data_IF_490786831288
#
_entry.id   IF_490786831288
#
_cell.length_a   1.000
_cell.length_b   1.000
_cell.length_c   1.000
_cell.angle_alpha   90.00
_cell.angle_beta   90.00
_cell.angle_gamma   90.00
#
_symmetry.space_group_name_H-M   'P 1'
#
loop_
_entity.id
_entity.type
_entity.pdbx_description
1 polymer ?
#
# COMPACT_ATOMS: atom_id res chain seq x y z
N UNK A 1 -18.81 39.81 -16.98
CA UNK A 1 -17.91 40.08 -16.36
C UNK A 1 -17.62 39.11 -15.38
N UNK A 2 -16.45 38.65 -15.63
CA UNK A 2 -15.46 37.83 -15.06
C UNK A 2 -14.49 37.94 -14.47
N UNK A 3 -14.52 37.70 -13.30
CA UNK A 3 -13.62 38.10 -12.68
C UNK A 3 -11.74 37.71 -13.13
N UNK A 4 -10.86 38.36 -13.18
CA UNK A 4 -9.93 38.35 -13.86
C UNK A 4 -8.60 37.23 -13.07
N UNK A 5 -8.52 36.29 -14.43
CA UNK A 5 -7.92 34.83 -13.84
C UNK A 5 -6.19 35.33 -13.39
N UNK A 6 -5.89 36.78 -12.92
CA UNK A 6 -5.09 36.74 -12.33
C UNK A 6 -4.62 37.29 -10.58
N UNK A 7 -6.28 37.36 -10.26
CA UNK A 7 -6.33 36.89 -8.62
C UNK A 7 -6.71 35.59 -8.33
N UNK A 8 -6.39 34.90 -9.10
CA UNK A 8 -6.45 32.90 -8.67
C UNK A 8 -4.82 32.87 -8.50
N UNK A 9 -4.03 32.91 -9.08
CA UNK A 9 -2.64 32.98 -9.22
C UNK A 9 -1.87 33.19 -7.98
N UNK A 10 -2.49 33.99 -6.80
CA UNK A 10 -2.14 34.34 -5.81
C UNK A 10 -2.19 33.99 -4.42
N UNK A 11 -2.85 32.27 -5.10
CA UNK A 11 -2.77 31.05 -3.81
C UNK A 11 -1.77 30.26 -4.02
N UNK A 12 -0.17 30.43 -3.23
CA UNK A 12 0.37 29.09 -3.04
C UNK A 12 1.83 29.52 -4.20
N UNK A 13 1.82 30.24 -3.49
CA UNK A 13 3.73 30.68 -3.52
C UNK A 13 4.50 29.26 -2.51
N UNK A 14 5.12 28.26 -2.99
CA UNK A 14 5.30 27.11 -2.24
C UNK A 14 5.94 27.58 -1.11
N UNK A 15 5.61 27.57 0.27
CA UNK A 15 6.27 28.12 1.71
C UNK A 15 7.80 27.16 1.96
N UNK A 16 8.48 26.97 1.34
CA UNK A 16 9.56 26.11 1.57
C UNK A 16 10.87 25.64 0.57
N UNK A 17 11.90 25.46 0.96
CA UNK A 17 13.15 24.72 0.19
C UNK A 17 12.35 23.39 -0.51
N UNK A 18 12.23 23.35 -1.85
CA UNK A 18 11.86 22.12 -2.32
C UNK A 18 12.53 20.85 -1.81
N UNK A 19 12.09 19.82 -1.09
CA UNK A 19 12.34 19.08 -0.19
C UNK A 19 13.43 18.12 -1.30
N UNK A 20 14.78 18.46 -1.44
CA UNK A 20 15.28 17.38 -2.15
C UNK A 20 15.26 15.83 -2.02
N UNK A 21 14.75 14.96 -2.75
CA UNK A 21 14.49 13.75 -2.53
C UNK A 21 16.06 13.10 -2.22
N UNK A 22 15.78 12.27 -0.80
CA UNK A 22 17.50 11.99 -0.43
C UNK A 22 17.81 11.39 -1.71
N UNK A 23 19.19 11.08 -1.82
CA UNK A 23 19.52 10.39 -2.96
C UNK A 23 19.89 8.46 -2.84
N UNK A 24 18.91 8.10 -1.67
CA UNK A 24 18.26 6.80 -2.24
C UNK A 24 17.22 6.54 -2.59
N UNK A 25 16.17 7.60 -2.38
CA UNK A 25 14.80 7.56 -2.78
C UNK A 25 14.87 8.53 -3.80
N UNK A 26 15.69 8.77 -4.53
CA UNK A 26 16.00 9.81 -5.98
C UNK A 26 16.33 8.56 -7.05
N UNK A 27 17.33 7.44 -6.39
CA UNK A 27 18.37 6.35 -7.40
C UNK A 27 17.58 4.74 -6.79
N UNK A 28 15.83 5.01 -6.08
CA UNK A 28 15.31 3.79 -5.55
C UNK A 28 15.21 2.94 -6.56
N UNK A 29 14.45 3.50 -7.78
CA UNK A 29 13.97 2.27 -9.10
C UNK A 29 15.47 1.39 -9.05
N UNK A 30 16.86 2.43 -9.43
CA UNK A 30 18.19 1.54 -9.63
C UNK A 30 18.30 0.24 -8.23
N UNK A 31 18.47 0.96 -6.85
CA UNK A 31 18.96 0.15 -6.13
C UNK A 31 17.80 -1.17 -6.07
N UNK A 32 16.53 -0.79 -6.15
CA UNK A 32 15.63 -1.72 -7.03
C UNK A 32 15.90 -3.45 -7.49
N UNK A 33 16.49 -2.98 -8.91
CA UNK A 33 17.24 -3.52 -10.12
C UNK A 33 18.51 -4.12 -9.35
N UNK A 34 19.07 -3.53 -9.24
CA UNK A 34 20.60 -4.02 -7.99
C UNK A 34 19.74 -5.02 -7.29
N UNK A 35 18.75 -5.14 -6.43
CA UNK A 35 18.76 -5.85 -4.95
C UNK A 35 18.11 -7.23 -5.57
N UNK A 36 17.13 -7.16 -6.92
CA UNK A 36 16.41 -8.48 -7.61
C UNK A 36 17.77 -8.78 -8.23
N UNK A 37 18.80 -8.08 -8.86
CA UNK A 37 19.74 -9.17 -9.97
C UNK A 37 20.33 -9.78 -8.81
N UNK A 38 20.39 -9.34 -7.58
CA UNK A 38 21.81 -10.18 -6.78
C UNK A 38 20.78 -11.28 -6.02
N UNK A 39 20.09 -10.95 -5.67
CA UNK A 39 19.09 -12.15 -5.51
C UNK A 39 18.74 -12.76 -5.82
N UNK A 40 18.18 -12.90 -7.47
CA UNK A 40 18.32 -14.24 -8.32
C UNK A 40 19.85 -14.56 -8.24
N UNK A 41 21.20 -14.38 -8.27
CA UNK A 41 22.27 -14.47 -8.34
C UNK A 41 22.73 -15.19 -7.49
N UNK A 42 22.41 -14.83 -6.11
CA UNK A 42 22.74 -15.24 -4.99
C UNK A 42 21.47 -16.78 -5.16
N UNK A 43 20.51 -16.98 -5.66
CA UNK A 43 19.59 -17.98 -5.23
C UNK A 43 20.03 -19.00 -6.23
N UNK A 44 20.40 -18.95 -7.66
CA UNK A 44 21.09 -19.35 -8.17
C UNK A 44 22.71 -19.90 -8.28
N UNK A 45 23.66 -19.32 -6.92
CA UNK A 45 25.01 -19.45 -6.78
C UNK A 45 24.70 -20.55 -5.37
N UNK A 46 23.34 -20.09 -4.51
CA UNK A 46 23.34 -21.55 -3.20
C UNK A 46 21.76 -21.99 -3.57
N UNK A 47 21.88 -23.20 -4.51
CA UNK A 47 20.87 -24.25 -4.28
C UNK A 47 20.50 -24.46 -3.17
N UNK A 48 19.46 -23.63 -2.34
CA UNK A 48 19.29 -24.34 -0.66
C UNK A 48 18.92 -23.42 0.19
N UNK A 49 19.58 -22.19 -0.33
CA UNK A 49 18.70 -20.88 0.16
C UNK A 49 17.30 -20.52 0.50
N UNK A 50 16.46 -20.96 -0.98
CA UNK A 50 15.14 -21.06 -0.85
C UNK A 50 14.43 -21.59 0.46
N UNK A 51 15.20 -23.13 0.79
CA UNK A 51 14.56 -24.11 1.53
C UNK A 51 15.02 -23.43 3.24
N UNK A 52 15.85 -22.82 3.07
CA UNK A 52 16.99 -22.37 4.23
C UNK A 52 15.70 -21.12 4.89
N UNK A 53 15.22 -20.36 3.44
CA UNK A 53 14.11 -18.85 4.42
C UNK A 53 13.05 -19.63 4.36
N UNK A 54 12.72 -21.02 3.83
CA UNK A 54 11.52 -21.55 4.00
C UNK A 54 11.24 -22.18 5.60
N UNK A 55 12.34 -22.52 5.74
CA UNK A 55 12.40 -23.43 7.42
C UNK A 55 11.62 -22.82 8.68
N UNK A 56 11.30 -21.33 8.32
CA UNK A 56 10.75 -20.63 9.40
C UNK A 56 9.37 -19.79 8.64
N UNK A 57 8.10 -20.16 8.78
CA UNK A 57 7.38 -19.30 8.41
C UNK A 57 6.11 -19.23 8.88
N UNK A 58 5.54 -17.54 8.56
CA UNK A 58 4.25 -17.07 9.52
C UNK A 58 3.64 -16.68 8.18
N UNK A 59 2.45 -17.49 8.63
CA UNK A 59 0.79 -17.45 7.71
C UNK A 59 1.73 -18.23 6.00
N UNK A 60 2.40 -18.89 5.81
CA UNK A 60 2.87 -19.02 4.37
C UNK A 60 3.97 -18.26 3.75
N UNK A 61 4.42 -17.41 4.34
CA UNK A 61 5.08 -16.49 4.38
C UNK A 61 7.27 -16.19 5.08
N UNK A 62 8.00 -16.38 4.24
CA UNK A 62 9.38 -16.92 5.50
C UNK A 62 9.28 -15.50 6.68
N UNK A 63 9.49 -15.78 7.84
CA UNK A 63 9.88 -15.11 8.85
C UNK A 63 10.47 -13.78 8.62
N UNK A 64 12.19 -13.86 7.75
CA UNK A 64 12.28 -12.91 7.55
C UNK A 64 11.74 -11.84 6.32
N UNK A 65 11.10 -12.40 5.31
CA UNK A 65 9.92 -11.38 4.87
C UNK A 65 8.84 -10.95 5.71
N UNK A 66 8.42 -11.57 6.02
CA UNK A 66 7.07 -11.33 7.25
C UNK A 66 7.84 -10.63 8.00
N UNK A 67 8.78 -10.41 9.29
CA UNK A 67 9.28 -9.10 9.93
C UNK A 67 9.51 -7.84 8.93
N UNK A 68 10.01 -7.95 7.69
CA UNK A 68 10.39 -7.11 6.78
C UNK A 68 9.06 -6.00 6.51
N UNK A 69 7.85 -7.26 5.65
CA UNK A 69 6.84 -6.82 5.76
C UNK A 69 6.34 -5.35 6.40
N UNK A 70 6.04 -5.97 8.07
CA UNK A 70 5.13 -5.74 9.16
C UNK A 70 5.74 -4.84 9.35
N UNK A 71 7.49 -4.70 9.56
CA UNK A 71 8.37 -3.22 9.93
C UNK A 71 8.17 -2.28 8.99
N UNK A 72 8.16 -2.36 7.62
CA UNK A 72 7.52 -1.49 6.60
C UNK A 72 6.74 -0.85 6.52
N UNK A 73 5.63 -1.33 7.12
CA UNK A 73 4.24 -0.96 6.91
C UNK A 73 3.90 -0.21 8.14
N UNK A 74 4.53 -0.60 9.57
CA UNK A 74 4.21 -0.07 10.79
C UNK A 74 4.69 1.59 10.80
N UNK A 75 5.89 1.88 9.91
CA UNK A 75 6.07 3.70 10.45
C UNK A 75 5.19 4.48 9.19
N UNK A 76 4.70 3.72 8.14
CA UNK A 76 3.38 4.71 7.15
C UNK A 76 2.68 4.65 8.15
N UNK A 77 1.81 3.67 8.20
CA UNK A 77 1.21 4.23 9.48
C UNK A 77 0.60 4.38 10.51
N UNK A 78 1.89 4.56 10.92
CA UNK A 78 2.38 6.00 12.55
C UNK A 78 1.69 6.98 11.45
N UNK A 79 2.35 7.82 10.92
CA UNK A 79 2.02 8.53 10.12
C UNK A 79 0.58 9.33 9.75
N UNK A 80 -0.39 7.96 9.98
CA UNK A 80 -1.86 8.72 9.69
C UNK A 80 -2.53 8.85 10.73
N UNK A 81 -3.00 10.49 10.59
CA UNK A 81 -3.79 11.10 11.20
C UNK A 81 -5.21 10.87 12.05
N UNK A 82 -5.69 9.82 12.40
CA UNK A 82 -6.90 8.80 12.62
C UNK A 82 -7.76 10.23 13.02
N UNK A 83 -7.61 10.93 14.02
CA UNK A 83 -8.17 11.90 14.82
C UNK A 83 -8.74 13.30 13.88
N UNK A 84 -8.37 13.31 12.53
CA UNK A 84 -9.13 13.92 11.41
C UNK A 84 -9.59 13.72 10.53
N UNK A 85 -9.92 11.94 10.36
CA UNK A 85 -10.88 11.19 9.93
C UNK A 85 -12.20 11.64 9.79
N UNK A 86 -12.80 12.41 10.94
CA UNK A 86 -14.30 12.53 11.25
C UNK A 86 -14.13 14.09 10.75
N UNK A 87 -13.49 15.18 10.31
CA UNK A 87 -13.41 16.00 9.58
C UNK A 87 -14.03 16.08 8.36
N UNK A 88 -13.43 15.09 7.45
CA UNK A 88 -13.04 15.38 6.18
C UNK A 88 -14.66 14.70 5.57
N UNK A 89 -16.22 14.70 6.20
CA UNK A 89 -17.36 14.88 5.36
C UNK A 89 -17.09 15.57 4.04
N UNK A 90 -16.63 17.20 4.42
CA UNK A 90 -16.77 17.84 3.45
C UNK A 90 -15.94 18.23 1.84
N UNK A 91 -15.58 16.90 1.81
CA UNK A 91 -14.79 16.18 0.73
C UNK A 91 -15.69 14.88 -0.38
N UNK A 92 -16.77 14.31 0.17
CA UNK A 92 -17.38 13.26 -0.41
C UNK A 92 -17.44 12.92 -1.85
N UNK A 93 -17.15 14.08 -2.45
CA UNK A 93 -16.93 13.88 -3.94
C UNK A 93 -15.80 13.38 -4.19
N UNK A 94 -14.04 13.42 -3.86
CA UNK A 94 -13.27 12.89 -3.54
C UNK A 94 -12.79 11.66 -3.19
N UNK A 95 -13.58 11.58 -2.19
CA UNK A 95 -13.69 10.11 -1.33
C UNK A 95 -14.28 8.97 -2.55
N UNK A 96 -15.63 9.31 -2.82
CA UNK A 96 -16.74 8.71 -3.93
C UNK A 96 -15.53 8.32 -5.18
N UNK A 97 -15.11 9.24 -5.76
CA UNK A 97 -14.36 8.93 -6.95
C UNK A 97 -12.98 7.90 -6.56
N UNK A 98 -12.57 8.23 -5.39
CA UNK A 98 -11.25 7.72 -4.80
C UNK A 98 -11.80 5.95 -4.76
N UNK A 99 -12.47 5.70 -4.18
CA UNK A 99 -13.58 4.80 -3.96
C UNK A 99 -13.89 3.76 -4.92
N UNK A 100 -14.62 4.37 -6.07
CA UNK A 100 -15.02 4.00 -7.37
C UNK A 100 -14.07 3.53 -8.17
N UNK A 101 -12.79 4.41 -8.36
CA UNK A 101 -11.93 4.06 -9.21
C UNK A 101 -10.77 2.83 -8.58
N UNK A 102 -11.02 2.87 -7.06
CA UNK A 102 -9.98 1.99 -6.53
C UNK A 102 -10.71 0.08 -5.95
N UNK A 103 -12.10 0.40 -5.87
CA UNK A 103 -12.93 -0.48 -5.85
C UNK A 103 -13.68 -1.31 -6.90
N UNK A 104 -13.35 -0.39 -8.13
CA UNK A 104 -14.45 -0.73 -9.06
C UNK A 104 -13.73 -0.96 -10.61
N UNK A 105 -13.41 -0.08 -10.71
CA UNK A 105 -12.63 0.22 -12.38
C UNK A 105 -11.33 -0.64 -12.08
N UNK A 106 -10.60 -0.84 -10.69
CA UNK A 106 -8.66 -0.74 -10.93
C UNK A 106 -9.20 -2.58 -10.61
N UNK A 107 -9.72 -2.90 -9.93
CA UNK A 107 -10.42 -4.52 -10.23
C UNK A 107 -10.18 -4.95 -11.57
N UNK A 108 -11.62 -4.45 -12.37
CA UNK A 108 -12.01 -4.97 -13.35
C UNK A 108 -11.00 -4.76 -14.74
N UNK A 109 -10.13 -3.64 -14.17
CA UNK A 109 -9.23 -3.43 -15.74
C UNK A 109 -8.03 -4.02 -15.04
N UNK A 110 -7.54 -4.64 -14.17
CA UNK A 110 -6.15 -5.35 -13.43
C UNK A 110 -7.33 -7.16 -13.66
N UNK A 111 -8.58 -7.39 -13.75
CA UNK A 111 -8.62 -8.48 -14.10
C UNK A 111 -8.29 -8.70 -15.72
N UNK A 112 -9.23 -7.55 -16.42
CA UNK A 112 -9.25 -8.00 -17.91
C UNK A 112 -7.70 -7.71 -18.48
N UNK A 113 -7.06 -7.22 -18.18
CA UNK A 113 -5.71 -7.10 -18.36
C UNK A 113 -4.66 -8.48 -17.91
N UNK A 114 -4.88 -9.13 -17.05
CA UNK A 114 -4.34 -10.33 -16.57
C UNK A 114 -5.23 -11.43 -17.66
N UNK A 115 -6.00 -11.31 -17.62
CA UNK A 115 -6.89 -12.09 -19.04
C UNK A 115 -6.36 -11.84 -20.24
N UNK A 116 -5.92 -11.06 -20.60
CA UNK A 116 -5.93 -10.80 -22.05
C UNK A 116 -4.07 -11.07 -22.47
N UNK A 117 -3.48 -10.59 -21.40
CA UNK A 117 -2.08 -10.81 -21.90
C UNK A 117 -1.36 -12.25 -20.80
N UNK A 118 -2.29 -13.06 -19.79
CA UNK A 118 -1.89 -14.27 -19.68
C UNK A 118 -2.79 -15.25 -19.59
N UNK A 119 -3.38 -15.38 -20.58
CA UNK A 119 -4.38 -16.59 -20.52
C UNK A 119 -3.70 -18.15 -20.81
N UNK A 120 -2.56 -18.39 -20.96
CA UNK A 120 -2.42 -19.59 -20.41
C UNK A 120 -1.84 -19.89 -19.35
N UNK A 121 -0.86 -19.12 -18.55
CA UNK A 121 -0.66 -18.58 -17.30
C UNK A 121 -1.05 -18.26 -16.04
N UNK A 122 -1.94 -19.34 -15.55
CA UNK A 122 -2.84 -19.45 -14.61
C UNK A 122 -2.26 -18.27 -13.02
N UNK A 123 -1.00 -19.32 -12.80
CA UNK A 123 -0.21 -18.90 -12.17
C UNK A 123 0.16 -16.85 -11.46
N UNK A 124 0.48 -17.01 -12.89
CA UNK A 124 1.14 -15.25 -12.99
C UNK A 124 -0.01 -14.34 -12.97
N UNK A 125 -1.38 -15.13 -13.78
CA UNK A 125 -2.42 -13.79 -13.86
C UNK A 125 -3.09 -14.00 -12.68
N UNK A 126 -3.18 -15.18 -11.90
CA UNK A 126 -3.70 -15.06 -10.17
C UNK A 126 -2.64 -13.85 -9.77
N UNK A 127 -1.56 -14.12 -9.52
CA UNK A 127 -0.61 -13.27 -9.16
C UNK A 127 -1.06 -11.84 -9.39
N UNK A 128 -1.30 -11.58 -10.65
CA UNK A 128 -1.25 -10.09 -11.28
C UNK A 128 -2.65 -9.79 -10.87
N UNK A 129 -3.68 -10.32 -10.80
CA UNK A 129 -5.09 -9.86 -10.10
C UNK A 129 -4.90 -9.54 -8.84
N UNK A 130 -4.06 -10.51 -7.88
CA UNK A 130 -4.08 -10.11 -6.49
C UNK A 130 -3.29 -8.93 -6.54
N UNK A 131 -2.21 -8.88 -6.68
CA UNK A 131 -1.70 -7.19 -7.06
C UNK A 131 -2.53 -6.03 -7.53
N UNK A 132 -3.33 -6.29 -8.33
CA UNK A 132 -4.16 -5.09 -9.16
C UNK A 132 -5.00 -5.38 -7.89
N UNK A 133 -5.48 -6.29 -6.81
CA UNK A 133 -6.47 -5.62 -5.95
C UNK A 133 -6.08 -5.06 -4.97
N UNK A 134 -4.34 -5.39 -4.42
CA UNK A 134 -3.85 -4.43 -3.25
C UNK A 134 -3.95 -3.39 -3.60
N UNK A 135 -3.91 -2.48 -2.55
CA UNK A 135 -4.25 -0.97 -2.94
C UNK A 135 -2.79 -0.08 -2.63
N UNK A 136 -1.98 1.10 -3.02
CA UNK A 136 -1.11 1.61 -2.49
C UNK A 136 -1.15 2.43 -1.32
N UNK A 137 -0.69 2.19 -0.57
CA UNK A 137 -1.39 2.98 0.74
C UNK A 137 -0.18 3.92 1.28
N UNK A 138 1.58 3.43 0.94
CA UNK A 138 2.45 3.98 1.54
C UNK A 138 2.74 5.30 0.32
N UNK A 139 2.93 5.06 -1.47
CA UNK A 139 3.71 5.57 -2.28
C UNK A 139 2.94 6.74 -2.52
N UNK A 140 1.34 6.66 -2.19
CA UNK A 140 0.42 7.29 -2.85
C UNK A 140 1.22 8.87 -1.77
N UNK A 141 1.16 9.02 -0.51
CA UNK A 141 1.68 9.78 0.34
C UNK A 141 3.01 10.76 -0.14
N UNK A 142 4.02 10.37 -0.77
CA UNK A 142 5.03 10.39 -1.07
C UNK A 142 4.55 11.02 -2.59
N UNK A 143 3.98 10.72 -3.45
CA UNK A 143 3.60 11.31 -4.65
C UNK A 143 2.67 12.39 -4.41
N UNK A 144 1.64 12.44 -3.34
CA UNK A 144 1.11 13.60 -3.18
C UNK A 144 1.87 14.83 -2.82
N UNK A 145 3.10 14.39 -1.53
CA UNK A 145 3.98 15.58 -1.30
C UNK A 145 4.83 16.10 -2.14
N UNK A 146 5.39 15.31 -3.37
CA UNK A 146 5.63 15.73 -4.12
C UNK A 146 4.61 16.54 -5.45
N UNK A 147 3.55 16.18 -5.40
CA UNK A 147 2.79 16.68 -6.28
C UNK A 147 2.21 18.08 -5.72
N UNK A 148 2.96 18.74 -4.34
CA UNK A 148 2.29 19.73 -3.48
C UNK A 148 0.71 19.42 -3.24
N UNK A 149 0.21 18.14 -3.45
CA UNK A 149 -1.09 18.02 -2.52
C UNK A 149 -1.30 18.11 -1.26
N UNK A 150 -2.54 18.12 -0.82
CA UNK A 150 -2.82 17.93 0.74
C UNK A 150 -2.70 16.86 1.43
N UNK A 151 -1.21 16.42 2.48
CA UNK A 151 -1.30 15.90 3.52
C UNK A 151 -2.34 15.21 4.33
N UNK A 152 -3.16 15.80 4.57
CA UNK A 152 -4.22 15.88 5.70
C UNK A 152 -4.99 14.80 4.76
N UNK A 153 -5.96 15.13 3.30
CA UNK A 153 -6.46 14.90 2.67
C UNK A 153 -6.00 13.06 2.20
N UNK A 154 -4.68 13.21 1.78
CA UNK A 154 -3.89 12.12 1.57
C UNK A 154 -4.15 10.52 2.24
N UNK A 155 -3.86 11.25 3.77
CA UNK A 155 -3.57 10.53 4.73
C UNK A 155 -4.72 10.10 5.15
N UNK A 156 -5.81 10.46 4.84
CA UNK A 156 -7.40 10.36 5.02
C UNK A 156 -7.85 8.93 4.39
N UNK A 157 -7.44 9.37 2.74
CA UNK A 157 -7.33 8.42 1.67
C UNK A 157 -6.86 7.27 2.45
N UNK A 158 -5.61 7.53 2.75
CA UNK A 158 -4.89 5.89 2.56
C UNK A 158 -5.35 5.17 4.28
N UNK A 159 -6.08 5.84 5.13
CA UNK A 159 -6.37 5.50 6.27
C UNK A 159 -7.91 4.72 5.71
N UNK A 160 -9.39 5.28 5.16
CA UNK A 160 -9.93 4.42 4.42
C UNK A 160 -10.00 3.61 3.82
N UNK A 161 -8.54 3.70 2.56
CA UNK A 161 -8.14 2.79 1.97
C UNK A 161 -8.00 1.11 2.27
N UNK A 162 -6.90 1.88 3.53
CA UNK A 162 -6.77 0.90 4.22
C UNK A 162 -7.56 -0.54 5.01
N UNK A 163 -8.42 0.47 5.97
CA UNK A 163 -9.50 -0.21 6.22
C UNK A 163 -10.37 -1.34 5.04
N UNK A 164 -10.90 -0.45 4.13
CA UNK A 164 -11.46 -0.94 3.01
C UNK A 164 -11.21 -2.23 2.47
N UNK A 165 -9.40 -2.21 2.41
CA UNK A 165 -8.35 -3.66 2.26
C UNK A 165 -8.62 -4.39 3.00
N UNK A 166 -8.61 -4.31 4.51
CA UNK A 166 -8.54 -5.36 5.15
C UNK A 166 -10.38 -5.53 4.75
N UNK A 167 -11.07 -5.21 5.09
CA UNK A 167 -12.49 -5.68 4.83
C UNK A 167 -12.90 -6.35 3.46
N UNK A 168 -12.63 -6.24 2.51
CA UNK A 168 -12.74 -6.35 0.55
C UNK A 168 -11.64 -6.97 0.03
N UNK A 169 -10.30 -7.36 0.20
CA UNK A 169 -9.56 -7.14 -0.28
C UNK A 169 -9.44 -9.18 -0.75
N UNK A 170 -10.41 -10.07 0.62
CA UNK A 170 -10.21 -11.72 0.42
C UNK A 170 -11.45 -11.50 0.19
N UNK A 171 -12.39 -10.71 0.00
CA UNK A 171 -14.00 -10.90 -0.25
C UNK A 171 -13.47 -10.71 -1.91
N UNK A 172 -12.60 -9.41 -2.88
CA UNK A 172 -12.62 -9.11 -4.11
C UNK A 172 -11.55 -10.38 -4.13
N UNK A 173 -10.59 -11.25 -3.87
CA UNK A 173 -9.71 -12.21 -4.11
C UNK A 173 -10.42 -13.28 -4.71
N UNK A 174 -11.37 -13.87 -3.57
CA UNK A 174 -12.32 -14.33 -4.02
C UNK A 174 -13.02 -14.74 -4.96
N UNK A 175 -13.97 -13.08 -5.05
CA UNK A 175 -14.62 -13.07 -6.35
C UNK A 175 -13.62 -12.90 -8.06
N UNK A 176 -12.69 -12.23 -7.56
CA UNK A 176 -11.94 -12.31 -8.97
C UNK A 176 -11.29 -13.59 -9.36
N UNK A 177 -10.98 -14.37 -8.39
CA UNK A 177 -10.04 -15.40 -8.57
C UNK A 177 -11.13 -16.86 -8.81
N UNK A 178 -11.70 -16.98 -8.37
CA UNK A 178 -12.85 -18.49 -8.06
C UNK A 178 -14.46 -18.05 -8.58
N UNK A 179 -15.08 -17.23 -8.33
CA UNK A 179 -16.58 -16.74 -8.59
C UNK A 179 -16.38 -16.41 -10.76
N UNK A 180 -15.86 -15.26 -10.49
CA UNK A 180 -16.09 -14.77 -11.86
C UNK A 180 -15.38 -15.43 -13.15
N UNK A 181 -14.41 -16.18 -13.12
CA UNK A 181 -13.69 -17.27 -14.15
C UNK A 181 -14.76 -18.64 -14.04
N UNK A 182 -15.25 -18.50 -13.17
CA UNK A 182 -16.13 -19.75 -13.13
C UNK A 182 -17.46 -19.46 -14.31
N UNK A 183 -17.75 -18.06 -14.22
CA UNK A 183 -18.95 -17.34 -15.02
C UNK A 183 -18.74 -17.74 -16.72
N UNK A 184 -17.38 -17.47 -16.37
CA UNK A 184 -17.02 -18.29 -18.17
C UNK A 184 -16.24 -19.52 -18.41
N UNK A 185 -16.89 -20.30 -17.29
CA UNK A 185 -16.47 -22.20 -17.77
C UNK A 185 -14.79 -22.36 -17.19
N UNK A 186 -14.02 -21.49 -17.19
CA UNK A 186 -12.52 -21.67 -16.90
C UNK A 186 -12.56 -22.11 -15.43
N UNK A 187 -11.83 -23.03 -15.33
CA UNK A 187 -10.98 -24.01 -14.06
C UNK A 187 -10.55 -23.00 -13.38
N UNK A 188 -11.53 -22.37 -12.34
CA UNK A 188 -11.01 -21.32 -10.80
C UNK A 188 -9.53 -22.84 -10.67
N UNK A 189 -8.42 -21.98 -11.45
CA UNK A 189 -6.84 -22.69 -11.42
C UNK A 189 -6.51 -23.02 -9.95
N UNK A 190 -6.12 -24.12 -9.58
CA UNK A 190 -5.18 -24.60 -8.76
C UNK A 190 -4.84 -24.36 -7.53
N UNK A 191 -4.75 -22.96 -7.37
CA UNK A 191 -4.45 -21.86 -6.08
C UNK A 191 -5.47 -22.28 -4.94
N UNK A 192 -4.98 -23.39 -3.92
CA UNK A 192 -5.69 -23.73 -3.04
C UNK A 192 -5.55 -22.34 -1.68
N UNK A 193 -6.31 -21.15 -2.17
CA UNK A 193 -6.30 -20.23 -1.65
C UNK A 193 -7.38 -19.81 -1.39
N UNK A 194 -7.48 -20.40 -0.07
CA UNK A 194 -8.67 -20.13 0.13
C UNK A 194 -9.51 -18.52 0.39
N UNK A 195 -10.33 -18.03 0.56
CA UNK A 195 -10.90 -16.82 1.03
C UNK A 195 -10.29 -16.21 2.33
N UNK A 196 -10.51 -17.50 3.54
CA UNK A 196 -9.97 -17.28 4.74
C UNK A 196 -8.56 -17.57 4.81
N UNK A 197 -7.45 -17.98 4.05
CA UNK A 197 -6.22 -17.48 4.04
C UNK A 197 -6.00 -16.36 3.54
N UNK A 198 -6.22 -15.66 2.48
CA UNK A 198 -6.31 -14.02 2.27
C UNK A 198 -6.53 -13.44 3.06
N UNK A 199 -7.79 -13.42 4.40
CA UNK A 199 -8.05 -12.87 5.15
C UNK A 199 -7.37 -12.80 6.51
N UNK A 200 -6.40 -14.15 6.79
CA UNK A 200 -5.48 -14.07 7.59
C UNK A 200 -4.17 -13.22 7.55
N UNK A 201 -3.76 -13.61 6.23
CA UNK A 201 -3.18 -12.80 5.69
C UNK A 201 -2.77 -11.08 5.80
N UNK A 202 -3.76 -10.51 5.12
CA UNK A 202 -4.08 -9.74 5.33
C UNK A 202 -4.36 -9.05 6.94
N UNK A 203 -5.05 -9.72 7.49
CA UNK A 203 -4.95 -9.22 8.90
C UNK A 203 -3.51 -9.19 9.62
N UNK A 204 -3.09 -10.07 9.37
CA UNK A 204 -1.77 -10.20 10.12
C UNK A 204 -0.84 -9.19 9.10
N UNK A 205 -0.75 -8.96 8.18
CA UNK A 205 0.23 -7.95 7.15
C UNK A 205 -0.11 -6.97 6.85
N UNK A 206 -1.18 -6.12 7.43
CA UNK A 206 -2.08 -5.15 6.85
C UNK A 206 -3.06 -4.72 8.16
N UNK A 207 -3.16 -5.60 9.12
CA UNK A 207 -4.64 -5.54 10.14
C UNK A 207 -3.73 -4.80 11.21
N UNK A 208 -2.03 -5.57 12.06
CA UNK A 208 -1.18 -5.89 13.21
C UNK A 208 -0.75 -4.55 12.39
N UNK A 209 -0.29 -3.75 11.43
CA UNK A 209 0.82 -2.32 11.65
C UNK A 209 -0.27 -1.91 11.37
N UNK A 210 -1.65 -1.69 11.10
CA UNK A 210 -2.43 -0.68 11.32
C UNK A 210 -3.10 -0.43 12.69
N UNK A 211 -3.06 -1.47 13.36
CA UNK A 211 -3.43 -1.40 14.97
C UNK A 211 -1.94 -1.15 16.10
N UNK A 212 -1.20 -1.25 15.42
CA UNK A 212 0.39 -0.98 16.09
C UNK A 212 0.34 0.77 16.02
N UNK A 213 0.24 1.25 14.77
CA UNK A 213 0.66 2.54 14.07
C UNK A 213 -0.25 3.55 15.24
N UNK A 214 -1.83 3.31 14.99
CA UNK A 214 -2.62 3.59 15.67
C UNK A 214 -2.80 3.69 17.13
N UNK A 215 -2.70 2.62 17.53
CA UNK A 215 -1.94 2.42 19.47
C UNK A 215 -0.59 3.47 19.47
N UNK A 216 0.04 3.56 18.64
CA UNK A 216 1.47 4.45 19.13
C UNK A 216 1.21 5.80 19.16
N UNK A 217 0.04 6.39 18.00
CA UNK A 217 -0.19 7.72 17.70
C UNK A 217 -1.62 8.06 18.70
N UNK A 218 -2.13 7.15 19.31
CA UNK A 218 -2.92 7.52 20.44
C UNK A 218 -2.66 7.71 22.02
N UNK A 219 -1.50 6.93 21.54
CA UNK A 219 -0.67 6.72 23.37
C UNK A 219 0.33 7.67 23.51
N UNK A 220 1.28 7.91 22.28
CA UNK A 220 2.33 8.93 22.45
C UNK A 220 1.68 10.47 22.36
N UNK A 221 0.78 11.07 21.29
CA UNK A 221 0.53 12.31 21.13
C UNK A 221 -0.43 12.73 22.30
N UNK A 222 -1.18 12.30 23.43
CA UNK A 222 -1.16 12.75 24.42
C UNK A 222 -0.50 12.57 25.57
N UNK A 223 0.79 11.94 25.69
CA UNK A 223 1.69 12.04 26.17
C UNK A 223 2.90 13.03 26.32
N UNK A 224 3.48 13.32 24.69
CA UNK A 224 4.33 14.27 24.53
C UNK A 224 3.99 15.58 23.79
N UNK A 225 3.10 15.13 23.16
CA UNK A 225 2.32 16.55 22.23
C UNK A 225 2.70 16.05 20.89
N UNK A 226 1.80 16.72 20.04
CA UNK A 226 1.84 16.83 18.02
C UNK A 226 2.96 17.33 17.84
N UNK A 227 3.35 18.38 18.24
CA UNK A 227 4.79 18.75 17.53
C UNK A 227 5.62 17.85 17.86
N UNK A 228 5.95 17.14 19.42
CA UNK A 228 7.33 16.29 19.02
C UNK A 228 6.57 15.30 18.41
N UNK A 229 5.51 14.71 18.45
CA UNK A 229 5.28 13.56 17.65
C UNK A 229 5.43 13.57 15.37
N UNK A 230 5.48 14.47 15.42
CA UNK A 230 4.92 14.79 13.74
C UNK A 230 6.79 15.48 13.37
N UNK A 231 7.32 15.83 14.40
CA UNK A 231 8.89 16.72 14.30
C UNK A 231 10.09 16.28 14.95
N UNK A 232 9.53 15.08 15.77
CA UNK A 232 10.97 14.47 16.22
C UNK A 232 10.56 12.57 16.05
N UNK A 233 9.83 12.28 16.54
CA UNK A 233 9.22 10.94 15.93
C UNK A 233 9.03 10.32 14.82
N UNK A 234 8.01 10.89 14.48
CA UNK A 234 7.77 10.53 12.54
C UNK A 234 9.09 10.36 11.87
N UNK A 235 9.98 11.34 11.62
CA UNK A 235 11.09 11.73 10.93
C UNK A 235 12.26 10.66 11.60
N UNK A 236 12.05 10.13 12.22
CA UNK A 236 13.15 9.12 13.25
C UNK A 236 12.56 7.69 12.61
N UNK A 237 11.59 7.20 12.98
CA UNK A 237 10.61 6.10 12.24
C UNK A 237 10.68 5.86 10.97
N UNK A 238 10.31 7.27 10.24
CA UNK A 238 10.17 6.84 8.49
C UNK A 238 11.11 6.26 7.69
N UNK A 239 11.94 7.05 7.49
CA UNK A 239 13.33 5.90 6.96
C UNK A 239 13.68 4.93 6.92
N UNK A 240 13.00 4.67 8.31
CA UNK A 240 13.25 3.09 8.38
C UNK A 240 11.97 1.89 8.01
N UNK A 241 11.02 2.71 7.00
CA UNK A 241 10.18 1.76 6.09
C UNK A 241 10.98 1.31 4.73
N UNK A 242 12.24 1.66 4.47
CA UNK A 242 12.92 1.57 3.57
C UNK A 242 14.27 -0.11 3.76
N UNK A 243 13.86 -0.11 5.11
CA UNK A 243 14.78 -1.77 5.52
C UNK A 243 14.53 -2.86 5.20
#
# INVERSE_FOLDING_TARGET
>A
MFPDFQSLQAVGAPAGPRAELSRIDRFLPLWIFVAMALGVLLGRVFPGLGDILDRVQLAGVSLPIAIGLLWMMYPVLAKVRYETLGRFQAQGRLLGVSIVLNWVIGPILMFALAWAFLPNEPAYRNGLILIGLARCIAMVLIWNQLACGDGDVAAVLVAINSVFQIAMYSVLGWLFLSEIPGWFGADASSLDVSMGEIARNVLIFLGIPLLAGALTRLILVPRKGRDWYDHTFIPKIGPTALL
#
